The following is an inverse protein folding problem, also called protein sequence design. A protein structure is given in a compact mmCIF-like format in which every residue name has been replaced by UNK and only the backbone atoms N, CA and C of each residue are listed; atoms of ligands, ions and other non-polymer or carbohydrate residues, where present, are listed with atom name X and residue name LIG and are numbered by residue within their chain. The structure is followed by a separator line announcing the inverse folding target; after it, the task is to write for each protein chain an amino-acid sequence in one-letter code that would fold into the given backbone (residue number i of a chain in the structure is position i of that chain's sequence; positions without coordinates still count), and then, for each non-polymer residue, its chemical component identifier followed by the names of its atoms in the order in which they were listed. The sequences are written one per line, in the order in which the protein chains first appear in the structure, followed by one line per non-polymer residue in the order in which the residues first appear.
data_IF_069473341144
#
_entry.id   IF_069473341144
#
_cell.length_a   1.000
_cell.length_b   1.000
_cell.length_c   1.000
_cell.angle_alpha   90.00
_cell.angle_beta   90.00
_cell.angle_gamma   90.00
#
_symmetry.space_group_name_H-M   'P 1'
#
loop_
_entity.id
_entity.type
_entity.pdbx_description
1 polymer ?
#
# COMPACT_ATOMS: atom_id res chain seq x y z
N UNK A 1 -1.40 -40.95 76.13
CA UNK A 1 0.03 -40.08 75.61
C UNK A 1 -0.75 -40.37 74.08
N UNK A 2 -1.54 -39.20 73.37
CA UNK A 2 -1.65 -39.62 71.79
C UNK A 2 -1.08 -38.70 71.15
N UNK A 3 0.05 -38.69 70.42
CA UNK A 3 0.47 -38.61 69.22
C UNK A 3 -0.14 -37.74 68.04
N UNK A 4 -0.07 -36.95 67.80
CA UNK A 4 -0.63 -36.54 66.35
C UNK A 4 0.08 -35.64 65.90
N UNK A 5 0.51 -36.85 64.39
CA UNK A 5 1.17 -36.46 63.30
C UNK A 5 0.23 -35.40 62.75
N UNK A 6 0.90 -34.23 62.52
CA UNK A 6 0.26 -33.11 61.43
C UNK A 6 1.04 -33.16 59.87
N UNK A 7 0.94 -33.87 59.10
CA UNK A 7 0.98 -33.96 57.39
C UNK A 7 1.05 -32.05 57.07
N UNK A 8 2.06 -31.54 56.88
CA UNK A 8 2.16 -30.51 55.85
C UNK A 8 1.80 -31.08 54.24
N UNK A 9 1.18 -30.96 53.68
CA UNK A 9 0.56 -30.82 52.58
C UNK A 9 1.18 -29.53 52.22
N UNK A 10 2.88 -29.34 51.22
CA UNK A 10 3.22 -28.38 50.50
C UNK A 10 2.90 -28.40 49.07
N UNK A 11 1.68 -27.45 49.13
CA UNK A 11 1.27 -26.89 47.99
C UNK A 11 2.73 -26.18 46.78
N UNK A 12 2.90 -27.33 45.64
CA UNK A 12 3.47 -26.37 44.92
C UNK A 12 2.73 -25.25 43.93
N UNK A 13 3.17 -23.99 43.54
CA UNK A 13 2.71 -23.38 43.00
C UNK A 13 2.90 -23.88 41.61
N UNK A 14 1.71 -24.51 40.61
CA UNK A 14 1.87 -25.04 39.21
C UNK A 14 1.80 -23.17 38.84
N UNK A 15 2.93 -23.02 38.50
CA UNK A 15 3.21 -21.61 37.05
C UNK A 15 2.60 -21.98 35.92
N UNK A 16 0.92 -21.56 35.37
CA UNK A 16 0.80 -21.63 34.33
C UNK A 16 1.51 -20.17 33.75
N UNK A 17 2.32 -21.32 33.24
CA UNK A 17 2.99 -20.84 31.54
C UNK A 17 2.16 -20.24 30.97
N UNK A 18 1.96 -18.73 30.78
CA UNK A 18 0.75 -18.46 29.78
C UNK A 18 1.08 -19.02 27.95
N UNK A 19 0.38 -20.40 27.74
CA UNK A 19 0.72 -21.19 26.53
C UNK A 19 1.16 -19.77 25.69
N UNK A 20 2.29 -19.52 24.87
CA UNK A 20 2.06 -18.41 24.14
C UNK A 20 1.46 -19.42 22.83
N UNK A 21 0.74 -18.09 22.07
CA UNK A 21 0.05 -18.45 20.77
C UNK A 21 1.05 -18.70 19.69
N UNK A 22 1.01 -20.61 19.07
CA UNK A 22 2.06 -21.23 18.33
C UNK A 22 1.99 -20.35 16.98
N UNK A 23 0.76 -20.01 16.30
CA UNK A 23 0.57 -19.02 15.31
C UNK A 23 1.39 -17.52 15.64
N UNK A 24 0.84 -16.56 16.64
CA UNK A 24 1.89 -15.82 16.88
C UNK A 24 3.29 -15.98 17.14
N UNK A 25 4.05 -17.22 17.34
CA UNK A 25 5.20 -17.34 17.37
C UNK A 25 6.03 -17.94 16.46
N UNK A 26 5.20 -18.41 15.23
CA UNK A 26 5.44 -18.67 14.26
C UNK A 26 5.49 -16.96 13.24
N UNK A 27 4.99 -16.51 13.44
CA UNK A 27 4.92 -15.34 12.82
C UNK A 27 5.85 -14.29 12.84
N UNK A 28 6.13 -14.08 14.25
CA UNK A 28 7.58 -13.95 14.92
C UNK A 28 8.58 -14.17 14.43
N UNK A 29 8.79 -15.41 14.37
CA UNK A 29 9.74 -16.19 13.42
C UNK A 29 10.15 -15.80 12.05
N UNK A 30 9.22 -15.97 11.68
CA UNK A 30 9.24 -15.38 10.12
C UNK A 30 10.04 -14.12 10.11
N UNK A 31 8.86 -12.98 10.83
CA UNK A 31 8.89 -11.51 10.50
C UNK A 31 10.59 -11.16 11.26
N UNK A 32 11.27 -11.99 11.89
CA UNK A 32 12.56 -11.65 12.29
C UNK A 32 13.42 -12.53 11.29
N UNK A 33 13.28 -13.46 10.27
CA UNK A 33 14.04 -14.21 9.58
C UNK A 33 13.90 -13.08 7.98
N UNK A 34 12.79 -12.62 7.67
CA UNK A 34 13.25 -11.98 6.78
C UNK A 34 12.43 -10.47 7.06
N UNK A 35 12.64 -9.34 6.13
CA UNK A 35 11.80 -7.94 6.34
C UNK A 35 10.67 -8.22 5.66
N UNK A 36 9.94 -7.47 6.99
CA UNK A 36 8.32 -7.08 5.78
C UNK A 36 8.43 -5.97 5.18
N UNK A 37 7.88 -6.30 4.13
CA UNK A 37 7.78 -4.99 3.52
C UNK A 37 7.04 -4.50 3.17
N UNK A 38 6.46 -3.31 3.22
CA UNK A 38 4.99 -2.76 3.21
C UNK A 38 4.96 -1.81 1.99
N UNK A 39 4.15 -2.05 0.72
CA UNK A 39 4.09 -1.02 -0.02
C UNK A 39 3.55 0.19 0.19
N UNK A 40 2.85 0.60 1.03
CA UNK A 40 2.41 1.47 0.58
C UNK A 40 2.00 2.34 2.28
N UNK A 41 2.73 3.35 2.68
CA UNK A 41 2.28 4.35 3.94
C UNK A 41 2.23 5.66 3.36
N UNK A 42 1.68 6.62 3.78
CA UNK A 42 1.27 7.85 4.32
C UNK A 42 1.80 8.62 4.89
N UNK A 43 2.43 8.34 6.12
CA UNK A 43 3.56 9.57 6.85
C UNK A 43 4.10 10.68 6.27
N UNK A 44 4.35 10.42 5.08
CA UNK A 44 4.53 11.64 4.48
C UNK A 44 3.35 12.60 4.54
N UNK A 45 2.44 12.01 4.01
CA UNK A 45 1.43 13.36 4.07
C UNK A 45 0.55 13.48 5.24
N UNK A 46 0.38 12.60 6.25
CA UNK A 46 0.11 12.52 7.70
C UNK A 46 1.16 13.88 8.43
N UNK A 47 2.45 13.93 7.76
CA UNK A 47 3.18 15.10 8.47
C UNK A 47 3.06 16.11 7.33
N UNK A 48 2.66 16.35 6.37
CA UNK A 48 2.88 17.67 6.00
C UNK A 48 0.99 18.33 6.12
N UNK A 49 -0.22 17.43 6.34
CA UNK A 49 -1.39 17.88 7.38
C UNK A 49 -1.36 18.32 8.89
N UNK A 50 -0.21 17.99 9.63
CA UNK A 50 -0.11 17.65 10.84
C UNK A 50 -0.92 19.02 11.46
N UNK A 51 -2.10 18.92 11.77
CA UNK A 51 -2.94 20.55 12.24
C UNK A 51 -2.42 21.40 13.18
N UNK A 52 -1.43 21.05 14.23
CA UNK A 52 -0.28 21.81 15.17
C UNK A 52 0.55 22.31 14.67
N UNK A 53 1.44 22.11 13.44
CA UNK A 53 2.73 22.54 12.69
C UNK A 53 2.91 21.61 11.12
N UNK A 54 2.15 22.18 10.54
CA UNK A 54 1.92 21.45 8.96
C UNK A 54 3.35 22.03 8.55
N UNK A 55 3.85 20.11 8.15
CA UNK A 55 4.63 20.17 6.99
C UNK A 55 6.26 20.49 7.91
N UNK A 56 6.07 20.08 9.22
CA UNK A 56 7.11 20.29 10.21
C UNK A 56 7.73 18.89 10.47
N UNK A 57 8.96 18.08 10.40
CA UNK A 57 9.26 17.02 10.94
C UNK A 57 9.62 17.32 11.86
N UNK A 58 10.15 18.31 12.82
CA UNK A 58 10.94 18.47 13.77
C UNK A 58 9.68 18.20 14.90
N UNK A 59 8.30 19.14 14.75
CA UNK A 59 6.78 18.75 15.09
C UNK A 59 6.14 17.25 15.05
N UNK A 60 6.54 16.89 14.55
CA UNK A 60 6.52 15.73 14.26
C UNK A 60 6.90 14.19 14.61
N UNK A 61 7.10 13.88 16.07
CA UNK A 61 8.26 13.33 16.70
C UNK A 61 7.52 11.76 16.65
N UNK A 62 8.37 11.07 16.13
CA UNK A 62 8.05 9.40 15.73
C UNK A 62 8.20 8.62 16.90
N UNK A 63 9.41 9.37 17.63
CA UNK A 63 9.78 9.11 19.04
C UNK A 63 7.98 9.15 19.95
N UNK A 64 7.29 9.66 19.67
CA UNK A 64 5.90 9.61 20.81
C UNK A 64 4.64 9.09 20.03
N UNK A 65 3.94 8.53 20.68
CA UNK A 65 2.58 7.95 19.91
C UNK A 65 1.76 9.41 19.52
N UNK A 66 2.23 9.03 17.54
CA UNK A 66 1.61 9.91 16.77
C UNK A 66 -0.02 10.33 16.74
N UNK A 67 -1.24 11.01 16.23
CA UNK A 67 -2.49 10.95 16.07
C UNK A 67 -2.53 9.69 14.61
N UNK A 68 -1.75 9.41 13.70
CA UNK A 68 -1.71 8.94 12.73
C UNK A 68 -2.02 7.38 12.91
N UNK A 69 -1.51 6.40 12.10
CA UNK A 69 -1.35 4.99 12.55
C UNK A 69 0.29 4.34 12.59
N UNK A 70 1.18 5.05 12.31
CA UNK A 70 2.63 5.16 12.23
C UNK A 70 3.48 6.21 13.45
N UNK A 71 4.43 5.45 14.17
CA UNK A 71 5.42 5.70 14.83
C UNK A 71 6.43 4.43 15.35
N UNK A 72 7.33 5.19 16.27
CA UNK A 72 8.73 4.12 15.92
C UNK A 72 7.98 2.95 17.17
N UNK A 73 7.62 2.71 18.13
CA UNK A 73 7.11 1.99 19.18
C UNK A 73 6.08 0.95 18.64
N UNK A 74 4.90 1.61 17.45
CA UNK A 74 4.17 0.46 16.63
C UNK A 74 4.98 -0.33 15.42
N UNK A 75 5.94 0.72 14.88
CA UNK A 75 6.88 -0.21 13.93
C UNK A 75 7.70 -0.93 14.43
N UNK A 76 8.12 -0.81 15.28
CA UNK A 76 8.78 -2.58 16.30
C UNK A 76 8.10 -2.75 16.38
N UNK A 77 6.90 -3.20 17.33
CA UNK A 77 5.89 -3.97 17.67
C UNK A 77 4.94 -4.68 16.21
N UNK A 78 5.34 -4.01 15.09
CA UNK A 78 4.55 -4.47 13.74
C UNK A 78 5.99 -5.47 13.27
N UNK A 79 7.15 -5.79 13.73
CA UNK A 79 8.15 -5.79 13.30
C UNK A 79 8.18 -5.60 11.56
N UNK A 80 8.49 -4.27 10.99
CA UNK A 80 8.23 -3.80 10.17
C UNK A 80 9.90 -3.94 9.54
N UNK A 81 10.78 -4.74 8.44
CA UNK A 81 11.27 -4.73 8.13
C UNK A 81 11.86 -3.32 6.79
N UNK A 82 11.22 -2.80 6.31
CA UNK A 82 11.43 -2.09 4.93
C UNK A 82 9.71 -1.21 4.92
N UNK A 83 9.55 0.08 4.53
CA UNK A 83 8.53 0.81 4.01
C UNK A 83 8.87 1.83 2.78
N UNK A 84 7.66 1.66 1.59
CA UNK A 84 7.73 2.33 0.53
C UNK A 84 7.06 3.66 1.64
N UNK A 85 7.47 4.66 1.55
CA UNK A 85 6.95 6.31 2.19
C UNK A 85 6.19 6.88 1.26
N UNK A 86 5.00 6.68 0.71
CA UNK A 86 4.24 7.39 0.05
C UNK A 86 4.55 8.79 0.03
N UNK A 87 5.07 9.54 -0.92
CA UNK A 87 5.26 10.65 -1.66
C UNK A 87 3.98 11.49 -2.46
N UNK A 88 2.53 11.25 -1.59
CA UNK A 88 1.41 11.57 -2.42
C UNK A 88 1.22 12.50 -2.33
N UNK A 89 0.80 13.45 -3.66
CA UNK A 89 -0.04 14.87 -4.08
C UNK A 89 -1.26 14.50 -4.42
N UNK A 90 -2.24 15.37 -4.10
CA UNK A 90 -3.61 15.13 -4.90
C UNK A 90 -3.39 15.81 -6.60
N UNK A 91 -3.70 14.76 -7.37
CA UNK A 91 -4.09 15.39 -8.54
C UNK A 91 -5.26 16.59 -9.17
N UNK A 92 -5.66 17.03 -8.22
CA UNK A 92 -6.51 18.21 -8.73
C UNK A 92 -5.92 19.78 -7.97
N UNK A 93 -4.88 19.32 -7.60
CA UNK A 93 -3.81 20.80 -7.65
C UNK A 93 -3.89 21.55 -8.86
N UNK A 94 -4.71 23.02 -8.73
CA UNK A 94 -4.43 24.06 -10.01
C UNK A 94 -4.01 25.32 -9.90
N UNK A 95 -3.29 25.22 -8.58
CA UNK A 95 -2.49 26.98 -8.70
C UNK A 95 -1.53 26.66 -8.80
N UNK A 96 -0.88 25.91 -8.33
CA UNK A 96 0.80 25.53 -7.54
C UNK A 96 1.54 24.85 -8.41
N UNK A 97 1.15 23.89 -9.45
CA UNK A 97 2.35 23.13 -10.43
C UNK A 97 2.51 21.96 -9.29
N UNK A 98 2.34 20.28 -10.13
CA UNK A 98 2.86 19.42 -9.34
C UNK A 98 3.93 19.35 -8.64
N UNK A 99 4.63 19.80 -9.72
CA UNK A 99 6.46 19.57 -9.28
C UNK A 99 6.78 20.24 -8.19
N UNK A 100 6.19 21.55 -8.14
CA UNK A 100 6.52 22.26 -6.82
C UNK A 100 6.40 21.61 -5.65
N UNK A 101 4.72 21.03 -5.57
CA UNK A 101 4.55 20.26 -4.54
C UNK A 101 4.92 19.08 -4.24
N UNK A 102 5.23 18.01 -5.20
CA UNK A 102 5.91 17.08 -5.15
C UNK A 102 7.47 17.00 -4.63
N UNK A 103 7.95 18.19 -5.00
CA UNK A 103 9.69 18.01 -4.33
C UNK A 103 9.19 18.69 -2.96
N UNK A 104 8.00 19.66 -2.66
CA UNK A 104 7.95 19.63 -1.09
C UNK A 104 7.92 18.19 -0.36
N UNK A 105 7.06 17.35 -1.07
CA UNK A 105 6.65 15.79 -0.78
C UNK A 105 8.02 15.06 -0.04
N UNK A 106 8.99 15.18 -1.07
CA UNK A 106 10.42 14.68 -1.46
C UNK A 106 11.12 15.57 -0.48
N UNK A 107 11.03 16.56 0.06
CA UNK A 107 11.54 17.41 1.30
C UNK A 107 11.41 16.40 2.68
N UNK A 108 10.23 16.74 3.05
CA UNK A 108 9.20 16.00 3.94
C UNK A 108 9.88 14.58 4.42
N UNK A 109 9.53 13.39 3.57
CA UNK A 109 9.69 12.52 3.50
C UNK A 109 11.80 12.29 3.54
N UNK A 110 12.47 13.30 2.83
CA UNK A 110 13.82 13.10 3.28
C UNK A 110 14.19 13.51 4.65
N UNK A 111 14.06 14.27 4.94
CA UNK A 111 14.01 15.27 6.44
C UNK A 111 13.58 13.99 7.30
N UNK A 112 12.28 13.10 7.36
CA UNK A 112 11.77 12.43 8.21
C UNK A 112 12.98 11.37 8.68
N UNK A 113 13.51 10.49 6.92
CA UNK A 113 14.76 9.74 7.00
C UNK A 113 15.64 10.10 7.58
N UNK A 114 16.42 11.16 7.33
CA UNK A 114 17.28 11.95 7.78
C UNK A 114 17.53 12.08 9.51
N UNK A 115 16.07 12.59 10.16
CA UNK A 115 16.12 12.84 11.50
C UNK A 115 16.38 11.21 12.54
N UNK A 116 16.27 10.49 11.84
CA UNK A 116 16.48 9.33 12.73
C UNK A 116 17.34 7.80 12.30
N UNK A 117 18.65 8.16 12.09
CA UNK A 117 19.01 7.35 11.62
C UNK A 117 19.40 6.00 12.20
N UNK A 118 19.50 5.96 13.45
CA UNK A 118 19.40 4.62 13.98
C UNK A 118 17.94 4.13 13.99
N UNK A 119 17.31 4.11 13.29
CA UNK A 119 15.51 3.35 12.87
C UNK A 119 15.70 3.14 11.63
N UNK A 120 15.38 4.53 10.76
CA UNK A 120 15.30 4.21 8.94
C UNK A 120 16.45 4.80 8.69
N UNK A 121 16.83 3.82 7.12
CA UNK A 121 17.88 3.64 6.80
C UNK A 121 17.25 3.96 4.79
N UNK A 122 18.06 4.92 4.24
CA UNK A 122 18.09 4.91 2.86
C UNK A 122 18.27 2.86 2.48
N UNK A 123 17.49 2.68 1.51
CA UNK A 123 17.62 1.42 0.96
C UNK A 123 17.14 1.30 -0.29
N UNK A 124 17.91 1.68 -1.22
CA UNK A 124 16.93 1.77 -2.52
C UNK A 124 17.52 0.66 -2.88
N UNK A 125 17.81 -0.30 -2.98
CA UNK A 125 17.84 -1.32 -4.02
C UNK A 125 17.51 -2.66 -2.94
N UNK A 126 17.36 -3.96 -3.48
CA UNK A 126 16.83 -5.40 -3.15
C UNK A 126 17.57 -5.45 -1.80
N UNK A 127 19.12 -5.38 -2.43
CA UNK A 127 20.19 -6.08 -1.26
C UNK A 127 20.10 -5.00 -0.23
N UNK A 128 20.29 -3.47 -0.34
CA UNK A 128 20.42 -2.69 0.35
C UNK A 128 19.09 -3.04 1.77
N UNK A 129 17.72 -3.08 1.02
CA UNK A 129 16.67 -3.27 2.32
C UNK A 129 17.45 -5.08 3.36
N UNK A 130 17.75 -5.83 2.54
CA UNK A 130 18.18 -7.23 3.10
C UNK A 130 19.32 -6.33 4.24
N UNK A 131 20.09 -5.73 3.84
CA UNK A 131 21.57 -5.49 5.00
C UNK A 131 20.66 -4.31 6.04
N UNK A 132 19.93 -3.50 5.60
CA UNK A 132 19.48 -2.49 6.70
C UNK A 132 18.29 -3.14 7.70
N UNK A 133 17.50 -4.54 7.20
CA UNK A 133 16.72 -5.34 8.22
C UNK A 133 17.94 -5.89 8.90
N UNK A 134 18.80 -6.60 8.61
CA UNK A 134 20.06 -7.16 9.27
C UNK A 134 20.66 -6.51 10.50
N UNK A 135 20.68 -4.89 10.17
CA UNK A 135 20.98 -4.18 11.39
C UNK A 135 20.15 -4.12 12.15
N UNK A 136 19.03 -4.12 11.84
CA UNK A 136 17.76 -4.10 12.84
C UNK A 136 16.96 -2.57 12.48
N UNK A 137 17.05 -1.48 11.34
CA UNK A 137 16.96 -0.28 10.91
C UNK A 137 15.86 -1.17 9.74
N UNK A 138 14.65 0.13 9.67
CA UNK A 138 14.01 0.02 8.71
C UNK A 138 14.19 0.45 7.11
N UNK A 139 14.29 -0.65 6.01
CA UNK A 139 15.11 0.36 4.76
C UNK A 139 13.72 1.21 4.36
N UNK A 140 14.59 2.19 3.76
CA UNK A 140 13.13 3.61 3.59
C UNK A 140 13.48 3.51 1.96
N UNK A 141 12.09 3.28 1.29
CA UNK A 141 12.41 3.91 -0.02
C UNK A 141 10.92 4.64 0.38
N UNK A 142 11.01 5.42 -1.15
CA UNK A 142 9.87 6.44 -1.67
C UNK A 142 8.83 5.67 -2.70
N UNK A 143 7.39 5.97 -3.01
CA UNK A 143 6.73 5.59 -3.66
C UNK A 143 5.99 6.80 -4.36
N UNK A 144 6.27 6.93 -5.66
CA UNK A 144 5.33 8.40 -5.92
C UNK A 144 4.01 8.12 -6.26
N UNK A 145 3.82 8.24 -6.09
CA UNK A 145 1.65 8.19 -5.99
C UNK A 145 1.18 9.33 -6.81
N UNK A 146 1.24 9.13 -8.28
CA UNK A 146 0.65 9.29 -9.17
C UNK A 146 1.57 10.26 -10.29
N UNK A 147 1.15 9.80 -11.52
CA UNK A 147 2.22 10.64 -12.84
C UNK A 147 1.54 11.30 -13.13
N UNK A 148 0.62 12.27 -12.24
CA UNK A 148 0.47 13.58 -12.81
C UNK A 148 1.46 14.41 -12.10
N UNK A 149 2.32 14.15 -11.11
CA UNK A 149 3.59 14.64 -10.78
C UNK A 149 4.85 14.69 -11.64
N UNK A 150 4.91 13.94 -12.47
CA UNK A 150 5.60 14.26 -13.87
C UNK A 150 5.47 15.40 -14.65
N UNK A 151 4.14 15.78 -14.88
CA UNK A 151 3.95 16.76 -16.07
C UNK A 151 4.28 17.00 -16.95
N UNK A 152 4.25 15.65 -17.59
CA UNK A 152 4.22 14.78 -18.88
C UNK A 152 6.07 14.95 -19.40
N UNK A 153 7.03 14.97 -18.49
CA UNK A 153 8.48 15.18 -18.85
C UNK A 153 8.93 13.71 -18.02
N UNK A 154 9.43 13.41 -18.57
CA UNK A 154 10.59 12.02 -18.66
C UNK A 154 11.80 12.62 -18.30
N UNK A 155 12.08 13.68 -17.88
CA UNK A 155 12.99 14.95 -17.25
C UNK A 155 12.48 14.45 -16.08
N UNK A 156 11.68 14.98 -15.07
CA UNK A 156 10.99 14.72 -14.04
C UNK A 156 10.99 13.73 -14.03
N UNK A 157 10.76 12.79 -14.42
CA UNK A 157 10.73 11.13 -14.05
C UNK A 157 12.21 10.89 -13.13
N UNK A 158 13.29 11.47 -14.08
CA UNK A 158 14.63 10.90 -13.93
C UNK A 158 14.82 11.56 -12.74
N UNK A 159 14.70 12.81 -12.23
CA UNK A 159 15.20 13.15 -11.52
C UNK A 159 14.46 12.66 -9.89
N UNK A 160 13.41 12.37 -10.06
CA UNK A 160 12.44 11.96 -9.00
C UNK A 160 13.12 10.31 -8.69
N UNK A 161 13.32 9.84 -9.00
CA UNK A 161 14.07 8.31 -9.16
C UNK A 161 15.51 8.53 -8.70
N UNK A 162 16.15 9.94 -9.16
CA UNK A 162 17.40 10.65 -8.29
C UNK A 162 17.20 10.58 -6.96
N UNK A 163 16.34 11.27 -7.00
CA UNK A 163 15.79 11.39 -5.41
C UNK A 163 15.20 10.70 -4.44
N UNK A 164 15.07 9.29 -4.94
CA UNK A 164 15.03 8.17 -3.88
C UNK A 164 13.75 7.55 -4.33
N UNK A 165 12.95 8.11 -5.47
CA UNK A 165 11.87 7.35 -5.71
C UNK A 165 12.33 5.78 -6.67
N UNK A 166 11.54 4.52 -5.99
CA UNK A 166 11.99 3.34 -6.58
C UNK A 166 10.39 2.64 -6.85
N UNK A 167 9.29 3.40 -6.84
CA UNK A 167 8.28 2.93 -7.73
C UNK A 167 7.12 4.51 -8.52
N UNK A 168 7.03 4.47 -8.97
CA UNK A 168 5.76 5.52 -9.74
C UNK A 168 4.57 5.02 -9.89
N UNK A 169 3.05 4.87 -9.05
CA UNK A 169 1.95 4.80 -9.51
C UNK A 169 1.65 5.59 -10.85
N UNK A 170 1.22 5.04 -11.84
CA UNK A 170 0.89 5.71 -13.58
C UNK A 170 -0.32 6.70 -13.12
N UNK A 171 -1.34 6.38 -12.31
CA UNK A 171 -2.66 7.45 -11.86
C UNK A 171 -2.58 7.72 -10.73
N UNK A 172 -3.17 8.55 -10.23
CA UNK A 172 -3.75 8.28 -9.20
C UNK A 172 -5.36 8.31 -9.04
N UNK A 173 -6.51 8.98 -8.74
CA UNK A 173 -8.13 8.95 -8.97
C UNK A 173 -8.34 10.01 -10.09
N UNK A 174 -7.43 10.33 -11.14
CA UNK A 174 -7.89 11.44 -11.51
C UNK A 174 -6.94 10.72 -13.02
N UNK A 175 -7.83 10.70 -14.03
CA UNK A 175 -7.12 10.11 -15.90
C UNK A 175 -6.13 11.32 -16.27
N UNK A 176 -4.63 10.93 -16.61
CA UNK A 176 -3.78 11.89 -17.02
C UNK A 176 -4.12 12.35 -18.71
N UNK A 177 -3.45 13.06 -19.52
CA UNK A 177 -3.01 12.80 -20.68
C UNK A 177 -2.83 11.44 -21.28
N UNK A 178 -2.06 10.83 -20.16
CA UNK A 178 -1.40 9.59 -21.12
C UNK A 178 -1.87 8.37 -20.41
N UNK A 179 -2.69 7.99 -19.56
CA UNK A 179 -3.12 7.33 -18.84
C UNK A 179 -4.24 7.28 -17.89
N UNK A 180 -5.35 6.20 -18.40
CA UNK A 180 -6.74 6.06 -18.04
C UNK A 180 -6.38 5.55 -15.91
N UNK A 181 -7.44 6.54 -14.90
CA UNK A 181 -7.33 6.00 -13.75
C UNK A 181 -8.58 5.34 -13.59
N UNK A 182 -8.68 4.75 -12.36
CA UNK A 182 -9.59 3.26 -12.07
C UNK A 182 -11.29 4.61 -11.65
N UNK A 183 -10.92 5.51 -10.77
CA UNK A 183 -12.01 5.95 -10.84
C UNK A 183 -12.13 7.25 -11.16
N UNK A 184 -11.99 7.73 -11.85
CA UNK A 184 -12.46 8.67 -13.15
C UNK A 184 -13.00 7.99 -14.43
N UNK A 185 -13.44 8.96 -15.60
CA UNK A 185 -13.62 8.70 -17.02
C UNK A 185 -12.42 8.54 -17.45
N UNK A 186 -12.15 7.39 -18.39
CA UNK A 186 -11.91 6.76 -19.36
C UNK A 186 -11.71 7.70 -20.60
N UNK A 187 -10.88 8.12 -21.36
CA UNK A 187 -10.40 8.66 -22.39
C UNK A 187 -9.42 8.13 -23.18
N UNK A 188 -8.50 7.11 -22.96
CA UNK A 188 -7.83 6.61 -23.84
C UNK A 188 -7.89 4.96 -24.08
N UNK A 189 -9.28 4.03 -23.11
CA UNK A 189 -8.98 2.62 -23.10
C UNK A 189 -7.58 1.91 -22.50
N UNK A 190 -6.92 3.32 -21.99
CA UNK A 190 -5.64 2.21 -21.40
C UNK A 190 -4.44 3.13 -21.22
N UNK A 191 -3.68 2.86 -21.69
CA UNK A 191 -1.95 3.93 -22.03
C UNK A 191 -1.93 4.57 -23.28
N UNK A 192 -1.54 5.78 -23.30
CA UNK A 192 -1.01 6.23 -24.85
C UNK A 192 0.16 5.86 -25.30
N UNK A 193 0.85 6.53 -26.49
CA UNK A 193 2.32 6.06 -26.81
C UNK A 193 3.15 7.08 -25.98
N UNK A 194 2.62 7.91 -25.69
CA UNK A 194 3.46 8.64 -24.69
C UNK A 194 3.75 7.73 -22.96
N UNK A 195 2.46 7.09 -22.39
CA UNK A 195 2.23 6.20 -21.61
C UNK A 195 2.98 4.77 -21.44
N UNK A 196 3.46 4.42 -22.64
CA UNK A 196 4.25 3.19 -22.95
C UNK A 196 5.70 3.78 -22.61
N UNK A 197 6.05 4.89 -23.30
CA UNK A 197 7.32 5.26 -23.16
C UNK A 197 7.70 5.43 -22.09
N UNK A 198 6.62 6.31 -20.70
CA UNK A 198 7.09 6.55 -19.17
C UNK A 198 6.90 4.84 -18.92
N UNK A 199 6.30 3.90 -19.19
CA UNK A 199 6.22 2.31 -18.59
C UNK A 199 8.06 2.20 -19.26
N UNK A 200 8.51 2.56 -20.39
CA UNK A 200 9.83 1.77 -20.76
C UNK A 200 11.16 2.58 -20.26
N UNK A 201 10.46 3.99 -20.03
CA UNK A 201 12.18 4.68 -19.00
C UNK A 201 12.11 3.91 -17.45
N UNK A 202 10.81 3.88 -16.97
CA UNK A 202 10.73 3.44 -15.58
C UNK A 202 11.84 1.96 -15.47
N UNK A 203 11.47 0.87 -16.71
CA UNK A 203 11.73 -0.04 -16.45
C UNK A 203 13.36 -0.34 -16.87
N UNK A 204 13.46 1.09 -17.86
CA UNK A 204 15.62 1.52 -17.91
C UNK A 204 15.87 2.50 -16.74
N UNK A 205 15.72 3.23 -15.85
CA UNK A 205 15.64 3.33 -14.40
C UNK A 205 15.77 2.30 -13.79
N UNK A 206 14.95 1.62 -13.74
CA UNK A 206 14.61 0.44 -12.44
C UNK A 206 13.66 0.72 -11.52
N UNK A 207 12.94 1.67 -12.07
CA UNK A 207 11.95 1.76 -11.26
C UNK A 207 10.58 1.24 -10.96
N UNK A 208 10.02 0.29 -10.19
CA UNK A 208 8.89 -0.37 -10.22
C UNK A 208 7.61 0.09 -10.85
N UNK A 209 6.94 -0.31 -11.94
CA UNK A 209 6.04 0.11 -12.39
C UNK A 209 4.67 -0.19 -11.49
N UNK A 210 4.07 0.27 -11.09
CA UNK A 210 2.78 0.78 -9.71
C UNK A 210 1.52 1.00 -10.54
N UNK A 211 0.80 -0.23 -10.15
CA UNK A 211 -0.50 -0.29 -11.13
C UNK A 211 -1.69 0.39 -10.25
N UNK A 212 -1.18 0.13 -8.91
CA UNK A 212 -2.77 0.23 -8.00
C UNK A 212 -3.07 2.00 -8.71
N UNK A 213 -4.67 1.98 -8.13
CA UNK A 213 -5.31 3.54 -9.00
C UNK A 213 -5.37 3.34 -10.56
N UNK A 214 -4.71 2.38 -11.26
CA UNK A 214 -5.26 2.39 -12.41
C UNK A 214 -6.19 1.88 -13.39
N UNK A 215 -6.70 2.18 -14.56
CA UNK A 215 -8.17 1.42 -14.83
C UNK A 215 -7.68 -0.13 -15.24
N UNK A 216 -8.56 -0.83 -15.74
CA UNK A 216 -8.17 -1.87 -16.31
C UNK A 216 -7.35 -2.49 -17.86
N UNK A 217 -7.47 -1.31 -18.27
CA UNK A 217 -6.85 -1.17 -20.30
C UNK A 217 -5.40 -0.83 -19.28
N UNK A 218 -5.53 0.40 -18.58
CA UNK A 218 -4.11 0.62 -18.34
C UNK A 218 -2.78 -0.60 -18.08
N UNK A 219 -3.58 -1.11 -16.88
CA UNK A 219 -3.05 -2.61 -16.36
C UNK A 219 -3.05 -3.14 -17.15
N UNK A 220 -3.28 -3.42 -18.32
CA UNK A 220 -3.10 -4.54 -19.48
C UNK A 220 -1.92 -4.25 -20.30
N UNK A 221 -1.89 -2.64 -20.76
CA UNK A 221 -1.06 -2.09 -21.52
C UNK A 221 0.30 -2.21 -21.04
N UNK A 222 -0.03 -1.47 -19.85
CA UNK A 222 1.46 -1.65 -19.06
C UNK A 222 2.21 -3.18 -18.86
N UNK A 223 1.31 -3.98 -18.44
CA UNK A 223 1.70 -5.41 -18.75
C UNK A 223 2.02 -5.93 -20.04
N UNK A 224 1.94 -5.45 -21.02
CA UNK A 224 1.98 -5.95 -22.41
C UNK A 224 3.43 -4.80 -22.86
N UNK A 225 3.90 -3.81 -22.34
CA UNK A 225 4.84 -2.96 -22.61
C UNK A 225 6.32 -3.34 -21.52
N UNK A 226 5.84 -3.85 -20.23
CA UNK A 226 6.73 -3.64 -19.29
C UNK A 226 7.84 -4.76 -20.03
N UNK A 227 9.01 -4.47 -19.52
CA UNK A 227 10.46 -5.93 -19.32
C UNK A 227 10.83 -6.01 -18.09
N UNK A 228 9.81 -5.30 -16.85
CA UNK A 228 10.65 -5.84 -15.49
C UNK A 228 9.27 -6.03 -15.00
N UNK A 229 9.22 -6.73 -13.62
CA UNK A 229 8.34 -6.91 -12.86
C UNK A 229 7.14 -5.65 -12.45
N UNK A 230 5.62 -5.66 -12.74
CA UNK A 230 5.09 -5.07 -12.13
C UNK A 230 4.66 -5.08 -10.67
N UNK A 231 4.53 -3.59 -10.01
CA UNK A 231 3.26 -4.28 -8.98
C UNK A 231 2.24 -3.51 -8.81
N UNK A 232 1.79 -3.87 -7.78
CA UNK A 232 -0.01 -2.95 -7.00
C UNK A 232 0.96 -2.80 -5.98
N UNK A 233 0.90 -1.42 -5.49
CA UNK A 233 1.58 -0.92 -4.12
C UNK A 233 0.95 -1.55 -2.74
N UNK A 234 -0.40 -1.15 -3.49
CA UNK A 234 -1.81 -1.42 -2.09
C UNK A 234 -3.05 -1.20 -3.30
N UNK A 235 -3.50 -2.65 -3.64
CA UNK A 235 -4.64 -3.19 -4.29
C UNK A 235 -5.09 -4.01 -3.73
N UNK A 236 -6.18 -4.84 -3.89
CA UNK A 236 -6.77 -6.42 -3.37
C UNK A 236 -7.33 -6.59 -4.67
N UNK A 237 -8.31 -7.69 -4.53
CA UNK A 237 -8.94 -9.00 -5.63
C UNK A 237 -10.37 -8.44 -6.13
N UNK A 238 -11.00 -7.79 -7.02
CA UNK A 238 -11.98 -7.61 -7.77
C UNK A 238 -12.89 -8.61 -7.48
N UNK A 239 -12.33 -9.78 -7.92
CA UNK A 239 -13.10 -11.17 -7.43
C UNK A 239 -13.72 -11.63 -6.44
N UNK A 240 -13.41 -10.46 -5.35
CA UNK A 240 -14.06 -10.58 -4.15
C UNK A 240 -14.68 -9.63 -3.55
N UNK A 241 -14.11 -8.64 -4.27
CA UNK A 241 -15.11 -7.11 -3.99
C UNK A 241 -14.63 -6.22 -5.16
N UNK A 242 -16.11 -6.22 -5.59
CA UNK A 242 -15.80 -5.68 -7.47
C UNK A 242 -16.15 -4.05 -6.77
N UNK A 243 -14.76 -3.82 -6.74
CA UNK A 243 -15.06 -2.15 -6.70
C UNK A 243 -14.03 -2.05 -8.13
N UNK A 244 -13.65 -0.74 -8.24
CA UNK A 244 -12.82 -0.17 -9.52
C UNK A 244 -11.83 -0.29 -9.09
N UNK A 245 -10.85 -0.01 -7.81
CA UNK A 245 -9.48 0.16 -6.82
C UNK A 245 -8.81 -1.52 -7.31
N UNK A 246 -9.72 -2.49 -7.47
CA UNK A 246 -9.35 -3.96 -7.31
C UNK A 246 -9.08 -4.21 -8.36
N UNK A 247 -7.96 -5.76 -8.67
CA UNK A 247 -7.34 -5.98 -9.37
C UNK A 247 -7.85 -7.16 -9.90
N UNK A 248 -8.84 -7.40 -11.02
CA UNK A 248 -9.38 -8.00 -12.23
C UNK A 248 -8.35 -9.57 -11.72
N UNK A 249 -9.18 -10.53 -11.91
CA UNK A 249 -8.76 -12.11 -12.04
C UNK A 249 -7.93 -12.38 -13.36
N UNK A 250 -8.18 -11.35 -14.55
CA UNK A 250 -7.69 -11.33 -15.67
C UNK A 250 -6.53 -10.68 -15.61
N UNK A 251 -6.25 -9.95 -15.02
CA UNK A 251 -4.74 -9.27 -14.58
C UNK A 251 -3.99 -10.12 -13.71
N UNK A 252 -4.70 -10.50 -12.71
CA UNK A 252 -3.88 -11.81 -12.04
C UNK A 252 -3.16 -13.11 -12.59
N UNK A 253 -3.97 -13.50 -13.44
CA UNK A 253 -3.50 -14.49 -13.81
C UNK A 253 -1.99 -14.43 -14.95
N UNK A 254 -2.00 -13.15 -15.04
CA UNK A 254 -0.97 -12.88 -16.10
C UNK A 254 0.49 -12.51 -14.94
N UNK A 255 0.26 -11.72 -13.87
CA UNK A 255 1.20 -11.74 -13.18
C UNK A 255 2.42 -13.07 -12.83
N UNK A 256 2.36 -14.38 -13.12
CA UNK A 256 3.52 -15.78 -13.24
C UNK A 256 4.34 -15.21 -14.13
N UNK A 257 3.74 -14.75 -15.16
CA UNK A 257 4.89 -14.40 -16.20
C UNK A 257 5.50 -13.37 -16.66
N UNK A 258 4.53 -12.13 -16.10
CA UNK A 258 5.55 -10.99 -15.60
C UNK A 258 6.74 -10.95 -14.67
N UNK A 259 5.80 -11.93 -12.92
CA UNK A 259 6.73 -11.96 -11.96
C UNK A 259 6.58 -10.59 -11.46
N UNK A 260 5.55 -10.08 -11.82
CA UNK A 260 4.91 -9.11 -10.37
C UNK A 260 4.41 -9.37 -9.36
N UNK A 261 3.66 -8.21 -8.57
CA UNK A 261 3.30 -9.08 -7.09
C UNK A 261 2.12 -7.87 -7.18
N UNK A 262 1.06 -8.04 -6.00
CA UNK A 262 0.18 -7.44 -5.45
C UNK A 262 -0.09 -7.80 -4.51
N UNK A 263 0.52 -6.57 -3.80
CA UNK A 263 0.70 -6.01 -2.29
C UNK A 263 -0.84 -5.28 -1.47
N UNK A 264 -1.24 -6.47 -0.81
CA UNK A 264 -2.70 -6.07 -0.26
C UNK A 264 -3.21 -5.39 0.18
N UNK A 265 -3.87 -4.58 0.06
CA UNK A 265 -4.41 -3.18 0.95
C UNK A 265 -4.96 -3.69 2.35
N UNK A 266 -5.25 -2.35 3.64
CA UNK A 266 -5.80 -2.60 4.17
C UNK A 266 -7.57 -1.63 4.10
N UNK A 267 -7.71 -1.09 3.30
CA UNK A 267 -8.98 -0.24 2.55
C UNK A 267 -10.28 -1.05 3.02
N UNK A 268 -10.98 -0.33 3.83
CA UNK A 268 -11.91 -1.60 4.54
C UNK A 268 -13.06 -1.65 3.53
N UNK A 269 -12.80 -0.37 2.57
CA UNK A 269 -14.28 -0.30 1.52
C UNK A 269 -13.56 -1.68 0.08
N UNK A 270 -12.74 -1.81 0.29
CA UNK A 270 -11.62 -2.35 -0.77
C UNK A 270 -11.54 -4.06 -0.46
N UNK A 271 -12.33 -4.64 0.45
CA UNK A 271 -11.78 -5.67 0.95
C UNK A 271 -13.22 -5.82 1.73
N UNK A 272 -13.82 -5.33 2.08
CA UNK A 272 -15.24 -6.11 2.17
C UNK A 272 -16.76 -5.91 1.52
N UNK A 273 -16.87 -6.31 1.10
CA UNK A 273 -18.44 -6.87 0.63
C UNK A 273 -19.29 -6.50 0.69
N UNK A 274 -19.91 -6.75 1.92
CA UNK A 274 -20.88 -6.20 3.39
C UNK A 274 -20.76 -4.76 3.25
N UNK A 275 -19.67 -4.00 3.63
CA UNK A 275 -19.40 -2.98 4.25
C UNK A 275 -19.59 -2.14 2.51
N UNK A 276 -19.10 -2.06 1.32
CA UNK A 276 -19.34 -2.16 0.07
C UNK A 276 -21.10 -2.03 -0.13
N UNK A 277 -21.48 -3.00 -0.23
CA UNK A 277 -22.94 -3.27 -0.23
C UNK A 277 -24.09 -2.12 0.60
N UNK A 278 -23.23 -2.09 1.75
CA UNK A 278 -24.30 -1.05 2.89
C UNK A 278 -24.06 0.09 2.56
N UNK A 279 -23.29 0.90 2.34
CA UNK A 279 -22.36 2.03 2.15
C UNK A 279 -23.40 2.36 0.74
N UNK A 280 -23.44 1.29 -0.84
CA UNK A 280 -24.44 1.82 -1.63
C UNK A 280 -25.94 1.50 -1.21
N UNK A 281 -26.33 0.86 -0.16
CA UNK A 281 -27.66 0.69 0.56
C UNK A 281 -28.28 2.06 0.91
N UNK A 282 -26.94 2.74 1.62
CA UNK A 282 -27.37 4.08 2.52
C UNK A 282 -27.32 5.10 1.27
N UNK A 283 -26.71 4.99 0.58
CA UNK A 283 -26.67 6.23 -0.65
C UNK A 283 -27.80 5.88 -1.38
N UNK A 284 -28.94 4.90 -1.60
CA UNK A 284 -29.69 4.75 -2.08
C UNK A 284 -30.96 5.14 -1.33
N UNK A 285 -30.71 4.63 0.15
CA UNK A 285 -31.82 5.15 1.04
C UNK A 285 -31.63 6.57 0.93
N UNK A 286 -30.84 7.39 1.24
CA UNK A 286 -30.64 8.44 1.49
C UNK A 286 -31.11 9.66 0.07
N UNK A 287 -30.93 8.90 -1.32
CA UNK A 287 -31.59 10.03 -2.47
C UNK A 287 -33.26 9.28 -2.59
N UNK A 288 -33.83 8.48 -1.89
CA UNK A 288 -35.18 8.20 -1.46
C UNK A 288 -35.53 9.04 -0.40
N UNK A 289 -34.76 9.12 0.40
CA UNK A 289 -35.47 10.63 1.43
C UNK A 289 -35.39 11.96 0.99
N UNK A 290 -34.30 12.07 0.14
CA UNK A 290 -34.52 13.53 -0.53
C UNK A 290 -35.63 13.69 -1.58
N UNK A 291 -35.74 12.83 -1.92
CA UNK A 291 -37.37 12.89 -2.70
C UNK A 291 -38.59 12.96 -2.08
N UNK A 292 -38.44 12.28 -0.92
CA UNK A 292 -39.71 12.25 -0.05
C UNK A 292 -39.69 13.92 0.29
N UNK A 293 -38.59 13.83 1.05
CA UNK A 293 -38.74 15.63 1.34
C UNK A 293 -38.10 16.46 0.62
N UNK A 294 -38.31 16.99 -0.21
CA UNK A 294 -37.89 18.01 -1.11
C UNK A 294 -37.43 19.24 -0.57
N UNK A 295 -36.31 19.93 -0.52
CA UNK A 295 -35.70 20.98 0.06
C UNK A 295 -35.53 20.93 2.05
N UNK A 296 -36.04 19.56 2.96
CA UNK A 296 -36.13 19.64 3.94
C UNK A 296 -35.13 18.75 4.52
N UNK A 297 -33.49 19.16 4.59
CA UNK A 297 -32.58 18.66 4.71
C UNK A 297 -32.36 18.10 6.10
N UNK A 298 -33.21 18.70 7.17
CA UNK A 298 -33.74 18.16 8.42
C UNK A 298 -34.02 16.76 8.57
N UNK A 299 -35.64 16.63 7.72
CA UNK A 299 -36.11 15.69 7.67
C UNK A 299 -35.22 14.53 6.92
N UNK A 300 -34.67 14.34 5.74
CA UNK A 300 -33.54 13.65 5.20
C UNK A 300 -32.23 13.48 6.19
N UNK A 301 -32.46 14.27 7.28
CA UNK A 301 -30.70 13.56 8.08
C UNK A 301 -31.90 12.74 9.38
N UNK A 302 -33.01 13.44 9.94
CA UNK A 302 -33.83 12.50 10.86
C UNK A 302 -34.11 11.22 10.81
N UNK A 303 -34.51 10.86 9.17
CA UNK A 303 -34.73 9.33 8.50
C UNK A 303 -33.68 8.84 7.83
N UNK A 304 -32.61 9.21 7.52
CA UNK A 304 -31.30 8.54 7.57
C UNK A 304 -30.49 8.00 8.94
N UNK A 305 -30.63 8.81 9.99
CA UNK A 305 -29.94 8.45 11.32
C UNK A 305 -30.53 7.53 11.88
N UNK A 306 -32.37 7.05 11.10
CA UNK A 306 -33.19 6.48 11.62
C UNK A 306 -32.84 5.19 11.08
N UNK A 307 -32.82 4.84 10.11
CA UNK A 307 -32.28 3.91 9.45
C UNK A 307 -30.89 3.23 9.51
N UNK A 308 -29.85 4.08 9.54
CA UNK A 308 -28.56 3.67 10.63
C UNK A 308 -28.66 2.88 11.54
N UNK A 309 -29.64 3.30 12.47
CA UNK A 309 -29.53 2.74 13.81
C UNK A 309 -30.17 1.24 13.85
N UNK A 310 -31.30 0.91 12.77
CA UNK A 310 -31.65 0.37 12.18
C UNK A 310 -30.82 -0.94 11.40
N UNK A 311 -29.93 -0.76 10.38
CA UNK A 311 -28.76 -0.85 10.11
C UNK A 311 -27.39 -0.51 10.11
N UNK A 312 -27.04 -1.31 11.18
CA UNK A 312 -25.32 -0.45 11.96
C UNK A 312 -24.70 -0.87 10.45
N UNK A 313 -23.46 -0.07 10.06
CA UNK A 313 -22.89 0.00 9.23
C UNK A 313 -21.69 -1.08 9.85
N UNK A 314 -21.42 -2.26 8.98
CA UNK A 314 -20.77 -3.16 9.27
C UNK A 314 -19.08 -2.74 9.03
N UNK A 315 -18.28 -3.64 9.42
CA UNK A 315 -16.78 -3.05 9.71
C UNK A 315 -16.15 -4.16 9.29
N UNK A 316 -15.05 -3.87 8.20
CA UNK A 316 -14.33 -4.70 7.71
C UNK A 316 -13.15 -5.10 8.94
N UNK A 317 -13.03 -6.66 8.54
CA UNK A 317 -11.97 -7.56 9.66
C UNK A 317 -10.75 -7.83 8.91
N UNK A 318 -9.50 -8.23 9.84
CA UNK A 318 -8.26 -8.85 9.24
C UNK A 318 -8.75 -10.38 8.74
N UNK A 319 -9.94 -10.81 9.15
CA UNK A 319 -10.32 -12.45 8.28
C UNK A 319 -10.85 -11.76 6.31
N UNK A 320 -11.06 -10.51 6.24
CA UNK A 320 -11.22 -10.07 4.66
C UNK A 320 -10.30 -9.83 4.06
N UNK A 321 -8.72 -9.06 4.87
CA UNK A 321 -7.60 -8.97 4.04
C UNK A 321 -6.85 -10.44 4.13
N UNK A 322 -7.36 -11.45 4.99
CA UNK A 322 -6.38 -12.63 4.87
C UNK A 322 -7.59 -13.58 3.53
N UNK A 323 -8.60 -13.20 3.47
CA UNK A 323 -9.43 -13.38 2.07
C UNK A 323 -9.10 -12.87 0.77
N UNK A 324 -8.59 -11.69 1.10
CA UNK A 324 -7.69 -11.55 -0.32
C UNK A 324 -6.82 -11.87 -0.52
N UNK A 325 -5.68 -11.70 0.37
CA UNK A 325 -4.66 -12.17 0.25
C UNK A 325 -4.73 -13.73 0.13
N UNK A 326 -5.38 -14.53 0.59
CA UNK A 326 -5.70 -16.24 -0.30
C UNK A 326 -5.98 -16.20 -1.88
N UNK A 327 -7.09 -15.37 -2.18
CA UNK A 327 -7.36 -15.39 -3.22
C UNK A 327 -6.60 -15.01 -4.23
N UNK A 328 -5.40 -13.94 -4.49
CA UNK A 328 -4.46 -13.58 -4.82
C UNK A 328 -3.45 -14.91 -5.12
N UNK A 329 -3.31 -15.16 -3.89
CA UNK A 329 -2.14 -16.13 -4.02
C UNK A 329 -3.09 -17.65 -4.66
N UNK A 330 -4.28 -17.68 -4.98
CA UNK A 330 -4.97 -18.74 -5.54
C UNK A 330 -5.18 -18.66 -6.89
N UNK A 331 -5.23 -17.48 -7.83
CA UNK A 331 -5.41 -17.07 -9.02
C UNK A 331 -3.61 -16.52 -9.43
N UNK A 332 -3.09 -15.83 -8.82
CA UNK A 332 -1.56 -16.31 -9.35
C UNK A 332 -0.83 -16.48 -8.44
N UNK A 333 -0.84 -17.11 -7.54
CA UNK A 333 0.15 -18.41 -6.97
C UNK A 333 1.18 -17.46 -6.20
N UNK A 334 1.34 -17.89 -4.53
CA UNK A 334 1.98 -17.61 -3.75
C UNK A 334 3.13 -16.79 -4.00
N UNK A 335 3.55 -16.67 -5.08
CA UNK A 335 5.27 -15.71 -5.32
C UNK A 335 4.76 -14.34 -5.85
N UNK A 336 3.43 -13.79 -5.87
CA UNK A 336 2.84 -12.83 -6.29
C UNK A 336 1.84 -11.99 -5.61
N UNK A 337 2.27 -12.64 -4.21
CA UNK A 337 1.38 -11.34 -3.11
C UNK A 337 2.15 -11.02 -2.26
N UNK A 338 1.88 -9.78 -1.60
CA UNK A 338 2.52 -8.78 -0.70
C UNK A 338 1.75 -8.33 0.04
N UNK A 339 2.19 -6.97 1.19
CA UNK A 339 1.35 -6.15 1.74
C UNK A 339 1.30 -4.98 1.57
N UNK A 340 0.46 -4.14 1.25
CA UNK A 340 0.38 -2.66 0.81
C UNK A 340 -0.58 -1.85 1.84
N UNK A 341 0.02 -1.62 3.05
CA UNK A 341 -1.16 -1.40 4.02
C UNK A 341 -2.17 -0.37 3.73
N UNK A 342 -1.70 0.68 3.49
CA UNK A 342 -2.45 2.21 3.04
C UNK A 342 -2.41 2.96 4.45
N UNK A 343 -1.80 2.51 5.19
CA UNK A 343 -1.88 3.16 6.54
C UNK A 343 -1.13 4.75 6.68
N UNK A 344 -1.89 5.52 7.55
CA UNK A 344 -1.65 6.99 7.56
C UNK A 344 -2.02 7.51 6.09
N UNK A 345 -3.09 6.97 5.18
CA UNK A 345 -4.10 6.91 3.84
C UNK A 345 -5.48 7.01 3.83
N UNK A 346 -5.63 6.26 5.28
CA UNK A 346 -7.31 6.28 5.42
C UNK A 346 -7.43 6.37 6.70
N UNK A 347 -8.74 7.07 7.36
CA UNK A 347 -8.92 7.42 8.50
C UNK A 347 -9.68 5.75 9.20
N UNK A 348 -10.27 4.85 8.67
CA UNK A 348 -11.00 3.58 8.95
C UNK A 348 -9.94 2.51 8.39
N UNK A 349 -9.35 1.51 9.57
CA UNK A 349 -8.87 0.54 9.57
C UNK A 349 -9.98 -0.67 9.71
N UNK A 350 -9.22 -2.12 9.20
CA UNK A 350 -10.21 -3.36 9.54
C UNK A 350 -9.95 -3.63 11.00
N UNK A 351 -10.78 -4.51 11.60
CA UNK A 351 -11.26 -4.46 12.92
C UNK A 351 -9.73 -5.64 13.45
N UNK A 352 -8.50 -5.78 13.76
CA UNK A 352 -7.78 -6.68 14.20
C UNK A 352 -5.87 -5.73 13.34
N UNK A 353 -6.17 -4.91 12.72
CA UNK A 353 -5.43 -4.22 11.64
C UNK A 353 -5.27 -2.39 12.19
N UNK A 354 -5.62 -2.66 13.46
CA UNK A 354 -5.30 -0.37 13.71
C UNK A 354 -4.31 0.45 13.32
N UNK A 355 -3.02 -0.50 13.54
CA UNK A 355 -2.25 0.75 12.78
C UNK A 355 -0.96 -0.50 12.47
N UNK A 356 0.37 0.25 12.32
CA UNK A 356 1.32 -0.35 11.70
C UNK A 356 2.35 -1.44 12.61
N UNK A 357 1.52 -1.65 14.24
CA UNK A 357 1.76 -2.60 15.36
C UNK A 357 1.22 -3.78 14.63
N UNK A 358 0.32 -3.69 13.84
CA UNK A 358 -0.62 -5.80 13.92
C UNK A 358 -0.37 -5.87 12.95
N UNK A 359 0.57 -5.81 12.19
CA UNK A 359 1.25 -6.99 10.61
C UNK A 359 1.32 -8.20 11.61
N UNK A 360 2.17 -8.67 12.83
CA UNK A 360 2.12 -10.03 13.32
C UNK A 360 0.89 -10.50 13.32
N UNK A 361 -0.42 -9.86 14.08
CA UNK A 361 -1.59 -10.51 14.31
C UNK A 361 -1.97 -10.95 12.26
N UNK A 362 -1.74 -10.34 11.84
CA UNK A 362 -2.17 -10.92 10.35
C UNK A 362 -1.65 -12.00 9.78
N UNK A 363 -0.09 -12.13 10.12
CA UNK A 363 0.79 -13.86 9.99
C UNK A 363 0.34 -14.60 10.76
N UNK A 364 -0.24 -14.44 12.10
CA UNK A 364 -0.56 -15.16 12.47
C UNK A 364 -2.25 -15.79 12.14
N UNK A 365 -2.84 -15.01 12.09
CA UNK A 365 -4.03 -15.50 11.30
C UNK A 365 -3.57 -16.46 10.18
N UNK A 366 -3.09 -15.89 9.17
CA UNK A 366 -2.74 -16.47 7.84
C UNK A 366 -2.23 -17.93 8.50
N UNK A 367 -1.23 -18.17 9.42
CA UNK A 367 -0.54 -19.31 9.89
C UNK A 367 -1.63 -20.22 10.41
N UNK A 368 -2.78 -19.55 11.14
CA UNK A 368 -4.05 -20.72 11.52
C UNK A 368 -5.11 -21.05 10.23
N UNK A 369 -4.89 -20.04 9.11
CA UNK A 369 -5.08 -20.69 8.04
C UNK A 369 -4.34 -21.89 7.11
N UNK A 370 -3.54 -22.09 7.70
CA UNK A 370 -2.53 -23.35 7.36
C UNK A 370 -1.10 -22.81 6.38
N UNK A 371 -1.05 -21.81 6.53
CA UNK A 371 0.06 -20.88 5.95
C UNK A 371 1.65 -21.26 6.52
N UNK A 372 1.92 -21.86 5.24
CA UNK A 372 3.19 -22.79 5.76
C UNK A 372 4.61 -21.39 6.02
N UNK A 373 5.96 -21.53 6.74
CA UNK A 373 6.98 -20.49 7.33
C UNK A 373 7.13 -20.05 5.72
N UNK A 374 7.81 -20.78 4.83
CA UNK A 374 8.01 -20.36 3.55
C UNK A 374 6.77 -19.43 2.72
N UNK A 375 5.51 -19.41 2.59
CA UNK A 375 4.53 -18.75 2.13
C UNK A 375 4.47 -17.77 2.45
N UNK A 376 4.76 -17.36 4.32
CA UNK A 376 4.86 -16.64 5.22
C UNK A 376 5.97 -15.73 5.12
N UNK A 377 7.08 -16.35 4.45
CA UNK A 377 8.09 -15.24 4.24
C UNK A 377 8.27 -14.64 2.86
N UNK A 378 7.52 -15.26 1.76
CA UNK A 378 7.46 -14.85 0.04
C UNK A 378 6.47 -13.31 0.59
N UNK A 379 5.05 -13.79 1.32
CA UNK A 379 4.03 -12.84 1.48
C UNK A 379 4.93 -11.68 2.27
N UNK A 380 5.94 -11.58 3.23
CA UNK A 380 6.33 -10.71 4.33
C UNK A 380 7.34 -9.77 3.48
N UNK A 381 8.13 -10.42 2.27
CA UNK A 381 9.04 -9.25 1.54
C UNK A 381 9.97 -10.17 0.42
N UNK A 382 9.87 -11.49 0.42
CA UNK A 382 10.94 -12.61 -0.77
C UNK A 382 10.45 -12.08 -1.79
N UNK A 383 8.76 -12.02 -2.17
CA UNK A 383 8.63 -11.34 -3.06
C UNK A 383 8.28 -10.38 -3.91
N UNK A 384 8.10 -9.10 -3.44
CA UNK A 384 8.64 -7.68 -3.48
C UNK A 384 10.14 -7.71 -3.85
N UNK A 385 10.88 -7.92 -3.23
CA UNK A 385 12.47 -7.73 -2.71
C UNK A 385 12.87 -8.55 -4.17
N UNK A 386 12.20 -9.79 -4.87
CA UNK A 386 12.59 -10.39 -6.03
C UNK A 386 12.48 -9.56 -7.27
N UNK A 387 10.94 -8.48 -7.55
CA UNK A 387 10.10 -7.59 -8.15
C UNK A 387 11.81 -6.48 -8.25
N UNK A 388 11.56 -5.95 -7.38
CA UNK A 388 13.14 -4.91 -7.04
C UNK A 388 14.51 -5.38 -7.86
N UNK A 389 14.50 -6.66 -7.25
CA UNK A 389 16.28 -7.19 -8.01
C UNK A 389 15.87 -7.86 -9.56
N UNK A 390 14.85 -8.08 -9.82
CA UNK A 390 14.39 -8.36 -11.41
C UNK A 390 14.69 -7.20 -12.10
N UNK A 391 14.10 -5.49 -11.75
CA UNK A 391 13.56 -4.44 -12.50
C UNK A 391 15.01 -3.55 -12.43
N UNK A 392 15.95 -4.14 -11.09
CA UNK A 392 17.31 -3.85 -11.09
C UNK A 392 18.81 -4.11 -12.13
N UNK A 393 17.73 -5.36 -12.67
CA UNK A 393 18.98 -6.26 -13.58
C UNK A 393 18.22 -5.88 -14.76
N UNK A 394 16.90 -5.58 -15.35
CA UNK A 394 16.11 -5.35 -16.34
C UNK A 394 16.95 -3.66 -16.64
N UNK A 395 17.21 -2.97 -15.84
CA UNK A 395 17.53 -1.61 -16.10
C UNK A 395 19.02 -1.64 -16.32
N UNK A 396 20.07 -2.33 -15.69
CA UNK A 396 21.19 -2.59 -16.26
C UNK A 396 21.38 -2.84 -17.40
N UNK A 397 20.29 -3.79 -18.10
CA UNK A 397 20.62 -4.35 -19.33
C UNK A 397 19.94 -2.93 -20.50
N UNK A 398 18.95 -2.64 -20.09
CA UNK A 398 18.29 -1.56 -20.96
C UNK A 398 19.27 0.05 -21.17
N UNK A 399 19.93 0.27 -20.07
CA UNK A 399 20.64 1.56 -19.80
C UNK A 399 22.21 1.18 -20.87
N UNK A 400 22.35 -0.34 -21.15
CA UNK A 400 23.41 -0.30 -22.36
C UNK A 400 22.72 -0.80 -23.50
N UNK A 401 21.53 -1.09 -24.19
CA UNK A 401 20.75 -0.91 -25.36
C UNK A 401 20.27 0.29 -25.81
N UNK A 402 19.91 1.12 -24.94
CA UNK A 402 19.46 2.22 -25.19
C UNK A 402 19.83 3.66 -23.96
N UNK A 403 19.56 4.77 -24.63
CA UNK A 403 19.73 6.27 -23.98
C UNK A 403 18.49 6.53 -23.28
N UNK A 404 18.52 7.72 -22.28
CA UNK A 404 17.38 8.12 -21.61
C UNK A 404 16.43 8.79 -22.72
N UNK A 405 15.46 8.44 -22.96
CA UNK A 405 14.43 8.73 -23.63
C UNK A 405 13.94 10.25 -23.74
N UNK A 406 14.13 11.13 -24.64
CA UNK A 406 13.82 12.44 -24.73
C UNK A 406 12.46 12.87 -25.25
N UNK A 407 11.90 12.04 -25.74
CA UNK A 407 10.49 12.00 -26.19
C UNK A 407 9.28 12.64 -25.25
N UNK A 408 8.64 13.30 -26.41
CA UNK A 408 7.54 14.63 -25.43
C UNK A 408 6.43 13.63 -26.00
N UNK A 409 5.33 14.36 -25.20
CA UNK A 409 4.04 14.19 -25.87
C UNK A 409 3.42 14.12 -26.81
N UNK A 410 3.82 15.27 -26.98
CA UNK A 410 3.65 15.97 -28.57
C UNK A 410 3.86 15.21 -29.79
N UNK A 411 5.12 14.90 -29.91
CA UNK A 411 5.77 13.81 -30.52
C UNK A 411 5.17 12.09 -30.84
N UNK A 412 4.48 12.06 -29.44
CA UNK A 412 4.16 10.30 -29.82
C UNK A 412 2.52 10.25 -29.82
N UNK A 413 2.11 11.11 -29.49
CA UNK A 413 0.41 11.40 -29.09
C UNK A 413 -0.59 12.76 -30.08
N UNK A 414 0.30 13.95 -30.36
CA UNK A 414 0.16 14.49 -31.45
C UNK A 414 -0.04 15.41 -30.28
N UNK A 415 -0.78 16.52 -30.21
CA UNK A 415 -1.02 18.25 -30.04
C UNK A 415 -2.52 17.74 -29.56
N UNK A 416 -2.23 18.02 -27.78
CA UNK A 416 -4.10 17.73 -27.32
C UNK A 416 -4.70 18.34 -28.02
N UNK A 417 -5.82 17.45 -28.37
CA UNK A 417 -7.28 17.88 -29.01
C UNK A 417 -7.89 19.31 -28.03
N UNK A 418 -7.89 20.77 -28.85
CA UNK A 418 -8.58 21.44 -27.86
C UNK A 418 -9.65 21.13 -27.96
#
# INVERSE_FOLDING_TARGET
MHRYVILLAVALPFSLAAQTDPHMAKARRVLRAVPLVDGHNDLPWAIRNFTQAPRDVEAYDLRKPTSGQTDFARLRKGMVGAQFWSIYIPGEIKDSGFARVQLEQFDIARRTIAKYPDMLEWALTADAIRRAHARGHIGSLLGLEGGHAIENSLGALRVYYDLGARYMTLTHNVTLDWADAALDQAKHGGLTKFGEEVVREMNRLGMLVDLSHVSPGTMSDALNVTEAPVIFSHSSARGLTDVPRNVPDSILVRLPQNGGVVMVTFVPTFISRKLVSHDSTRIAIQSEFRLRHPGDSAAVARDLAEWERANPRPKATIADVAEHIEHVRKIAGVDHVGIGSDFDGVSETPEGLPDVSSFPTLFAELSRRGWSERDLRKLAGENVLRALARAEVVAKRLQRERPPSTKTIQQLDGAPKM
#
